data_IF_303348035973
#
_entry.id   IF_303348035973
#
_cell.length_a   1.000
_cell.length_b   1.000
_cell.length_c   1.000
_cell.angle_alpha   90.00
_cell.angle_beta   90.00
_cell.angle_gamma   90.00
#
_symmetry.space_group_name_H-M   'P 1'
#
loop_
_entity.id
_entity.type
_entity.pdbx_description
1 polymer ?
#
# COMPACT_ATOMS: atom_id res chain seq x y z
N UNK A 1 43.48 47.17 -45.94
CA UNK A 1 43.34 46.45 -44.86
C UNK A 1 41.71 45.88 -44.09
N UNK A 2 41.30 44.27 -44.75
CA UNK A 2 40.14 44.02 -44.25
C UNK A 2 40.05 43.12 -43.30
N UNK A 3 39.57 43.59 -42.13
CA UNK A 3 38.39 43.04 -41.17
C UNK A 3 37.49 41.74 -41.16
N UNK A 4 37.60 40.72 -40.94
CA UNK A 4 36.62 39.38 -41.11
C UNK A 4 35.79 39.53 -39.94
N UNK A 5 34.69 39.82 -39.49
CA UNK A 5 33.55 39.87 -38.60
C UNK A 5 33.50 37.84 -38.59
N UNK A 6 33.82 37.47 -37.63
CA UNK A 6 33.66 36.26 -37.03
C UNK A 6 32.25 36.59 -36.09
N UNK A 7 31.39 35.56 -36.82
CA UNK A 7 29.96 35.78 -36.49
C UNK A 7 29.98 34.46 -35.34
N UNK A 8 29.21 34.45 -34.22
CA UNK A 8 28.23 33.29 -33.92
C UNK A 8 28.82 31.97 -33.59
N UNK A 9 28.62 31.63 -32.23
CA UNK A 9 28.12 29.50 -31.62
C UNK A 9 28.87 29.70 -30.71
N UNK A 10 29.22 30.34 -29.36
CA UNK A 10 29.82 30.29 -28.32
C UNK A 10 28.84 30.25 -27.54
N UNK A 11 27.33 29.77 -27.66
CA UNK A 11 26.37 29.77 -26.14
C UNK A 11 25.18 29.00 -25.99
N UNK A 12 25.66 27.86 -26.47
CA UNK A 12 25.24 26.29 -26.83
C UNK A 12 25.24 25.07 -25.79
N UNK A 13 26.33 24.88 -24.42
CA UNK A 13 26.04 24.12 -23.17
C UNK A 13 25.93 24.49 -22.27
N UNK A 14 25.76 25.75 -21.27
CA UNK A 14 25.47 25.99 -19.95
C UNK A 14 24.04 26.41 -19.76
N UNK A 15 23.50 26.44 -20.59
CA UNK A 15 22.32 27.66 -20.31
C UNK A 15 20.77 26.36 -20.53
N UNK A 16 21.04 24.63 -20.59
CA UNK A 16 20.10 24.11 -20.91
C UNK A 16 19.96 23.27 -19.65
N UNK A 17 20.44 23.19 -18.66
CA UNK A 17 20.68 22.50 -17.23
C UNK A 17 19.64 22.68 -16.13
N UNK A 18 19.04 23.78 -16.07
CA UNK A 18 18.51 24.51 -15.30
C UNK A 18 16.94 24.76 -15.60
N UNK A 19 16.65 24.41 -16.40
CA UNK A 19 14.80 24.54 -16.84
C UNK A 19 14.21 23.26 -17.27
N UNK A 20 13.51 22.56 -16.53
CA UNK A 20 12.67 22.05 -16.52
C UNK A 20 12.61 19.88 -15.67
N UNK A 21 13.34 20.09 -14.83
CA UNK A 21 13.69 18.67 -14.34
C UNK A 21 12.37 18.64 -12.83
N UNK A 22 11.66 19.86 -12.75
CA UNK A 22 10.49 19.88 -11.66
C UNK A 22 9.19 20.32 -11.90
N UNK A 23 9.10 20.31 -13.22
CA UNK A 23 8.08 21.42 -13.62
C UNK A 23 7.29 20.12 -15.03
N UNK A 24 6.24 19.83 -14.52
CA UNK A 24 5.66 18.79 -15.15
C UNK A 24 5.48 19.69 -16.79
N UNK A 25 5.34 19.22 -17.65
CA UNK A 25 5.25 20.19 -19.05
C UNK A 25 3.84 20.41 -19.15
N UNK A 26 3.30 21.56 -19.73
CA UNK A 26 1.79 22.31 -19.40
C UNK A 26 1.34 21.55 -20.35
N UNK A 27 0.10 20.13 -19.96
CA UNK A 27 -0.77 19.87 -21.33
C UNK A 27 -0.33 18.22 -20.19
N UNK A 28 0.54 17.60 -19.31
CA UNK A 28 0.62 16.35 -18.78
C UNK A 28 -0.37 15.59 -17.49
N UNK A 29 -1.59 15.78 -17.84
CA UNK A 29 -2.81 15.25 -17.13
C UNK A 29 -1.93 14.66 -15.80
N UNK A 30 -1.84 14.99 -14.66
CA UNK A 30 -1.41 14.17 -13.42
C UNK A 30 -2.17 12.82 -13.32
N UNK A 31 -0.88 11.98 -13.38
CA UNK A 31 -2.44 10.59 -13.48
C UNK A 31 -2.72 10.64 -11.94
N UNK A 32 -3.90 10.50 -11.90
CA UNK A 32 -4.82 10.40 -10.50
C UNK A 32 -5.59 9.06 -10.61
N UNK A 33 -5.21 8.05 -11.19
CA UNK A 33 -5.56 6.91 -11.18
C UNK A 33 -4.96 6.51 -9.64
N UNK A 34 -6.08 5.79 -8.83
CA UNK A 34 -5.59 5.39 -7.32
C UNK A 34 -4.41 4.30 -7.50
N UNK A 35 -3.60 4.74 -7.02
CA UNK A 35 -1.59 4.23 -6.97
C UNK A 35 -1.95 2.64 -6.09
N UNK A 36 -3.15 2.50 -5.29
CA UNK A 36 -3.29 1.39 -4.44
C UNK A 36 -4.62 1.05 -4.98
N UNK A 37 -4.16 -0.80 -5.32
CA UNK A 37 -5.14 -1.44 -5.44
C UNK A 37 -6.58 -1.76 -4.96
N UNK A 38 -7.72 -1.46 -5.71
CA UNK A 38 -8.96 -1.50 -4.70
C UNK A 38 -9.06 -2.59 -3.65
N UNK A 39 -8.82 -3.55 -4.26
CA UNK A 39 -8.93 -5.30 -3.51
C UNK A 39 -7.60 -4.79 -2.24
N UNK A 40 -6.46 -4.15 -1.94
CA UNK A 40 -5.56 -3.72 -0.86
C UNK A 40 -6.62 -2.68 -0.10
N UNK A 41 -7.04 -1.58 -0.19
CA UNK A 41 -8.06 -1.08 0.08
C UNK A 41 -9.12 -1.73 0.86
N UNK A 42 -9.78 -2.47 0.58
CA UNK A 42 -10.78 -3.69 1.19
C UNK A 42 -9.88 -4.38 2.36
N UNK A 43 -9.35 -5.00 2.38
CA UNK A 43 -8.26 -5.49 3.65
C UNK A 43 -7.77 -4.92 4.56
N UNK A 44 -7.04 -3.67 3.79
CA UNK A 44 -6.74 -2.77 5.22
C UNK A 44 -7.82 -2.53 6.08
N UNK A 45 -9.04 -2.07 5.33
CA UNK A 45 -10.30 -1.90 6.03
C UNK A 45 -10.92 -3.07 7.41
N UNK A 46 -11.28 -4.55 6.24
CA UNK A 46 -11.30 -5.60 7.02
C UNK A 46 -10.53 -5.82 8.40
N UNK A 47 -9.53 -5.40 8.04
CA UNK A 47 -8.31 -5.57 9.11
C UNK A 47 -8.53 -4.74 10.01
N UNK A 48 -8.36 -3.62 9.84
CA UNK A 48 -8.49 -2.27 10.98
C UNK A 48 -10.10 -2.60 11.68
N UNK A 49 -10.67 -3.18 10.90
CA UNK A 49 -12.11 -3.52 11.77
C UNK A 49 -12.33 -4.71 12.56
N UNK A 50 -12.02 -5.84 11.71
CA UNK A 50 -11.33 -6.60 12.88
C UNK A 50 -10.36 -6.32 14.06
N UNK A 51 -9.28 -5.86 13.97
CA UNK A 51 -8.78 -5.42 15.47
C UNK A 51 -9.83 -4.49 16.02
N UNK A 52 -10.21 -4.05 16.10
CA UNK A 52 -11.52 -3.15 16.97
C UNK A 52 -12.42 -4.49 17.56
N UNK A 53 -13.23 -5.21 17.00
CA UNK A 53 -14.02 -5.95 16.53
C UNK A 53 -13.62 -6.92 17.18
N UNK A 54 -12.87 -7.57 17.08
CA UNK A 54 -12.29 -9.29 17.37
C UNK A 54 -12.02 -8.95 19.13
N UNK A 55 -11.06 -8.32 19.24
CA UNK A 55 -10.64 -8.17 20.99
C UNK A 55 -11.79 -7.68 21.83
N UNK A 56 -12.42 -6.45 21.25
CA UNK A 56 -13.74 -5.79 22.12
C UNK A 56 -14.96 -7.26 22.38
N UNK A 57 -15.34 -7.47 20.91
CA UNK A 57 -16.33 -7.98 21.23
C UNK A 57 -16.34 -9.62 22.25
N UNK A 58 -14.78 -10.22 22.27
CA UNK A 58 -14.46 -11.43 22.80
C UNK A 58 -14.48 -10.92 24.13
N UNK A 59 -13.83 -9.64 24.91
CA UNK A 59 -14.07 -9.12 25.94
C UNK A 59 -15.70 -9.43 26.44
N UNK A 60 -16.80 -8.57 25.94
CA UNK A 60 -18.10 -8.15 25.59
C UNK A 60 -18.66 -9.95 25.75
N UNK A 61 -18.26 -10.68 25.17
CA UNK A 61 -18.95 -12.18 24.81
C UNK A 61 -18.71 -13.09 25.98
N UNK A 62 -17.28 -12.75 26.47
CA UNK A 62 -16.58 -13.53 27.88
C UNK A 62 -16.79 -13.39 28.95
N UNK A 63 -17.22 -12.03 29.54
CA UNK A 63 -17.55 -10.99 30.89
C UNK A 63 -18.16 -11.95 31.06
N UNK A 64 -19.50 -11.72 30.89
CA UNK A 64 -20.69 -12.24 31.20
C UNK A 64 -21.41 -13.87 31.24
N UNK A 65 -20.90 -14.16 29.80
CA UNK A 65 -21.19 -15.97 29.69
C UNK A 65 -20.19 -16.69 29.92
N UNK A 66 -18.88 -16.51 30.34
CA UNK A 66 -17.58 -17.10 30.70
C UNK A 66 -16.98 -17.41 31.80
N UNK A 67 -16.79 -15.91 32.39
CA UNK A 67 -16.13 -15.61 33.41
C UNK A 67 -17.02 -14.86 34.49
N UNK A 68 -18.53 -14.50 34.14
CA UNK A 68 -19.88 -14.26 35.72
C UNK A 68 -19.72 -12.85 35.73
N UNK A 69 -19.18 -12.19 35.49
CA UNK A 69 -19.03 -11.18 35.32
C UNK A 69 -17.55 -10.35 35.99
N UNK A 70 -16.03 -11.39 35.67
CA UNK A 70 -14.97 -11.08 36.33
C UNK A 70 -14.10 -10.52 34.68
N UNK A 71 -13.88 -9.36 34.79
CA UNK A 71 -13.42 -8.54 33.77
C UNK A 71 -11.57 -8.51 33.86
N UNK A 72 -11.25 -8.88 34.89
CA UNK A 72 -9.62 -9.31 34.72
C UNK A 72 -9.80 -10.53 34.00
N UNK A 73 -9.98 -11.65 34.10
CA UNK A 73 -10.02 -12.79 33.20
C UNK A 73 -11.02 -12.72 31.64
N UNK A 74 -12.00 -11.42 31.35
CA UNK A 74 -12.45 -11.11 30.12
C UNK A 74 -11.02 -10.56 29.44
N UNK A 75 -10.24 -9.46 29.95
CA UNK A 75 -9.66 -8.37 29.64
C UNK A 75 -8.06 -9.27 29.34
N UNK A 76 -7.98 -10.24 29.97
CA UNK A 76 -6.99 -11.12 29.66
C UNK A 76 -7.20 -12.30 28.57
N UNK A 77 -8.07 -12.86 28.21
CA UNK A 77 -8.76 -13.29 26.89
C UNK A 77 -8.69 -12.02 25.93
N UNK A 78 -9.15 -11.14 25.62
CA UNK A 78 -9.26 -10.36 24.85
C UNK A 78 -7.80 -9.82 24.16
N UNK A 79 -6.74 -9.39 25.41
CA UNK A 79 -5.75 -9.63 24.82
C UNK A 79 -4.68 -10.60 24.50
N UNK A 80 -5.09 -11.75 24.37
CA UNK A 80 -4.66 -13.12 23.80
C UNK A 80 -5.09 -13.04 22.49
N UNK A 81 -6.78 -12.78 22.60
CA UNK A 81 -7.79 -12.35 20.43
C UNK A 81 -6.75 -11.25 20.08
N UNK A 82 -6.36 -10.31 20.72
CA UNK A 82 -5.71 -8.95 19.76
C UNK A 82 -4.47 -9.65 19.34
N UNK A 83 -3.45 -11.30 19.85
CA UNK A 83 -2.05 -11.49 19.41
C UNK A 83 -2.91 -12.68 18.45
N UNK A 84 -3.90 -12.77 18.30
CA UNK A 84 -4.57 -14.19 17.36
C UNK A 84 -5.13 -13.88 16.35
N UNK A 85 -5.65 -11.96 16.38
CA UNK A 85 -5.75 -11.51 15.11
C UNK A 85 -4.62 -10.94 14.29
N UNK A 86 -3.41 -10.62 14.90
CA UNK A 86 -1.90 -10.45 14.25
C UNK A 86 -1.34 -11.57 13.52
N UNK A 87 -1.45 -12.58 13.98
CA UNK A 87 -1.29 -13.98 13.80
C UNK A 87 -1.83 -14.25 12.14
N UNK A 88 -3.70 -14.31 12.50
CA UNK A 88 -4.14 -14.45 11.57
C UNK A 88 -4.52 -13.59 9.84
N UNK A 89 -3.71 -11.89 10.41
CA UNK A 89 -3.33 -11.06 9.74
C UNK A 89 -1.93 -11.59 8.37
N UNK A 90 -0.86 -12.13 9.29
CA UNK A 90 0.40 -12.70 8.93
C UNK A 90 -0.12 -13.66 7.61
N UNK A 91 -0.90 -14.85 8.01
CA UNK A 91 -1.27 -15.79 7.20
C UNK A 91 -1.91 -15.13 6.44
N UNK A 92 -2.81 -14.43 6.19
CA UNK A 92 -3.77 -13.87 5.38
C UNK A 92 -2.57 -13.21 4.32
N UNK A 93 -1.89 -12.69 4.46
CA UNK A 93 -1.23 -11.68 4.53
C UNK A 93 -0.04 -12.98 3.19
N UNK A 94 0.81 -13.86 4.06
CA UNK A 94 1.26 -15.21 2.89
C UNK A 94 0.25 -15.55 1.91
N UNK A 95 -0.98 -16.09 2.39
CA UNK A 95 -1.46 -16.76 1.31
C UNK A 95 -2.21 -15.56 0.22
N UNK A 96 -2.40 -14.54 0.64
CA UNK A 96 -2.53 -13.70 -0.50
C UNK A 96 -1.21 -13.23 -1.73
N UNK A 97 -0.61 -13.49 -1.01
CA UNK A 97 1.45 -13.59 -1.64
C UNK A 97 1.35 -14.60 -2.51
N UNK A 98 1.00 -15.75 -2.56
CA UNK A 98 0.90 -16.94 -3.25
C UNK A 98 -0.17 -16.94 -4.37
N UNK A 99 -1.49 -16.40 -4.05
CA UNK A 99 -2.23 -15.92 -4.62
C UNK A 99 -2.24 -15.18 -6.15
N UNK A 100 -1.83 -13.92 -6.14
CA UNK A 100 -1.20 -13.05 -6.96
C UNK A 100 -0.02 -14.16 -7.66
N UNK A 101 0.90 -14.56 -6.81
CA UNK A 101 2.09 -15.30 -7.76
C UNK A 101 1.59 -16.22 -8.64
N UNK A 102 0.81 -16.84 -7.96
CA UNK A 102 -0.03 -18.12 -8.87
C UNK A 102 -0.78 -17.40 -10.31
N UNK A 103 -1.60 -16.38 -10.35
CA UNK A 103 -2.04 -15.21 -11.13
C UNK A 103 -1.66 -15.27 -11.97
N UNK A 104 -0.09 -14.77 -11.94
CA UNK A 104 0.57 -14.01 -12.64
C UNK A 104 1.08 -15.04 -13.65
N UNK A 105 1.95 -15.97 -13.12
CA UNK A 105 2.12 -17.49 -13.66
C UNK A 105 1.24 -17.87 -14.72
N UNK A 106 0.19 -17.62 -14.51
CA UNK A 106 -1.51 -18.19 -14.82
C UNK A 106 -1.47 -17.17 -16.23
N UNK A 107 -1.20 -15.66 -16.22
CA UNK A 107 -1.50 -15.01 -17.07
C UNK A 107 -0.29 -14.93 -18.41
N UNK A 108 0.90 -15.45 -17.56
CA UNK A 108 2.04 -15.51 -18.65
C UNK A 108 2.32 -16.45 -19.33
N UNK A 109 1.93 -18.32 -18.95
CA UNK A 109 1.54 -19.40 -19.73
C UNK A 109 0.61 -19.14 -20.54
N UNK A 110 -0.46 -18.04 -20.68
CA UNK A 110 -1.43 -18.08 -21.90
C UNK A 110 -0.86 -17.37 -22.87
N UNK A 111 -0.12 -16.18 -22.55
CA UNK A 111 1.22 -15.19 -23.32
C UNK A 111 1.58 -15.73 -24.53
N UNK A 112 2.41 -17.27 -24.15
CA UNK A 112 3.01 -17.91 -24.80
C UNK A 112 2.73 -19.33 -25.13
N UNK A 113 1.13 -19.30 -25.88
CA UNK A 113 0.63 -19.64 -26.38
C UNK A 113 -0.39 -19.23 -27.53
#
# INVERSE_FOLDING_TARGET
MATRRIISQEKSILEKDERTDFSPAAGEKSNIAPAVPMAVIVKLLAFTFAMIVVPIGSYFLTVDNLFKGNSTFAGALAAIMANVVLVAYIVAAMREDQSEQLAEQAKEAKKDR
#
